data_IF_321996813275
#
_entry.id   IF_321996813275
#
_cell.length_a   1.000
_cell.length_b   1.000
_cell.length_c   1.000
_cell.angle_alpha   90.00
_cell.angle_beta   90.00
_cell.angle_gamma   90.00
#
_symmetry.space_group_name_H-M   'P 1'
#
loop_
_entity.id
_entity.type
_entity.pdbx_description
1 polymer ?
#
# COMPACT_ATOMS: atom_id res chain seq x y z
N UNK A 1 33.11 11.51 18.22
CA UNK A 1 34.57 11.57 18.62
C UNK A 1 35.33 11.01 19.86
N UNK A 2 36.16 9.95 19.72
CA UNK A 2 36.52 9.82 21.46
C UNK A 2 38.28 10.12 21.01
N UNK A 3 38.26 10.80 22.47
CA UNK A 3 40.47 11.06 22.29
C UNK A 3 40.78 9.82 23.44
N UNK A 4 41.92 9.20 23.13
CA UNK A 4 42.51 8.60 23.50
C UNK A 4 43.52 9.27 24.94
N UNK A 5 44.64 8.85 25.94
CA UNK A 5 45.06 8.83 26.79
C UNK A 5 46.60 9.33 25.94
N UNK A 6 46.71 9.65 25.35
CA UNK A 6 47.51 9.79 24.15
C UNK A 6 47.35 11.26 23.28
N UNK A 7 46.13 11.97 23.46
CA UNK A 7 45.39 12.55 22.44
C UNK A 7 45.18 12.28 21.36
N UNK A 8 44.88 11.34 20.86
CA UNK A 8 44.72 10.79 19.15
C UNK A 8 43.38 10.49 19.12
N UNK A 9 42.67 11.37 18.48
CA UNK A 9 41.40 11.31 17.77
C UNK A 9 40.57 10.27 17.23
N UNK A 10 39.84 9.32 17.63
CA UNK A 10 39.06 8.42 16.76
C UNK A 10 37.40 8.46 16.43
N UNK A 11 37.29 8.26 15.66
CA UNK A 11 35.84 7.83 15.29
C UNK A 11 35.41 6.12 15.34
N UNK A 12 35.08 6.08 17.26
CA UNK A 12 34.24 4.74 17.51
C UNK A 12 33.12 4.23 17.04
N UNK A 13 32.84 4.94 15.73
CA UNK A 13 30.75 4.57 15.42
C UNK A 13 30.77 5.52 14.34
N UNK A 14 30.24 5.09 13.53
CA UNK A 14 29.47 6.29 12.50
C UNK A 14 28.51 5.76 11.51
N UNK A 15 27.53 6.28 11.52
CA UNK A 15 26.53 5.74 10.52
C UNK A 15 26.03 7.15 9.12
N UNK A 16 26.51 5.92 8.32
CA UNK A 16 26.01 6.55 7.04
C UNK A 16 24.85 6.48 6.34
N UNK A 17 23.87 7.47 5.92
CA UNK A 17 22.81 7.31 5.28
C UNK A 17 23.36 8.03 3.62
N UNK A 18 23.06 7.09 2.74
CA UNK A 18 23.24 7.33 1.57
C UNK A 18 22.05 7.76 0.86
N UNK A 19 22.15 8.66 -0.57
CA UNK A 19 21.37 9.55 -0.92
C UNK A 19 21.12 8.23 -2.12
N UNK A 20 19.83 7.38 -2.43
CA UNK A 20 19.41 6.16 -2.90
C UNK A 20 19.32 6.80 -4.62
N UNK A 21 18.93 8.14 -4.83
CA UNK A 21 18.97 8.85 -5.89
C UNK A 21 20.36 8.75 -6.97
N UNK A 22 21.99 8.92 -6.15
CA UNK A 22 22.85 8.49 -6.22
C UNK A 22 23.67 7.26 -6.95
N UNK A 23 22.45 6.21 -7.21
CA UNK A 23 22.31 4.66 -7.10
C UNK A 23 23.39 4.72 -8.62
N UNK A 24 22.51 5.04 -9.61
CA UNK A 24 23.56 5.30 -11.00
C UNK A 24 24.45 5.55 -11.11
N UNK A 25 25.40 6.44 -10.14
CA UNK A 25 27.15 6.47 -10.05
C UNK A 25 27.98 6.06 -8.58
N UNK A 26 27.38 5.47 -8.03
CA UNK A 26 27.94 4.72 -6.86
C UNK A 26 27.34 2.65 -7.01
N UNK A 27 27.48 2.26 -7.94
CA UNK A 27 27.09 1.11 -7.77
C UNK A 27 28.12 0.25 -6.80
N UNK A 28 29.57 0.51 -6.88
CA UNK A 28 30.07 0.09 -5.42
C UNK A 28 29.66 -0.02 -4.21
N UNK A 29 29.11 1.25 -3.97
CA UNK A 29 28.52 1.20 -2.43
C UNK A 29 27.46 0.55 -2.43
N UNK A 30 26.27 0.60 -3.31
CA UNK A 30 24.86 -0.34 -3.21
C UNK A 30 25.18 -1.61 -3.60
N UNK A 31 26.42 -2.29 -3.86
CA UNK A 31 26.62 -3.68 -4.22
C UNK A 31 27.26 -4.05 -2.42
N UNK A 32 27.64 -3.35 -1.71
CA UNK A 32 27.54 -3.74 0.15
C UNK A 32 26.49 -3.45 0.39
N UNK A 33 25.14 -3.18 0.26
CA UNK A 33 23.85 -2.77 0.44
C UNK A 33 23.51 -4.83 1.08
N UNK A 34 23.62 -4.74 2.35
CA UNK A 34 22.57 -5.82 3.11
C UNK A 34 21.54 -5.81 3.46
N UNK A 35 20.75 -6.56 2.07
CA UNK A 35 19.63 -6.97 2.05
C UNK A 35 19.11 -8.00 3.36
N UNK A 36 19.83 -8.76 3.91
CA UNK A 36 19.06 -9.73 4.99
C UNK A 36 18.94 -9.21 6.14
N UNK A 37 19.06 -7.73 6.28
CA UNK A 37 18.78 -6.91 7.55
C UNK A 37 17.44 -5.70 6.83
N UNK A 38 16.68 -6.03 6.02
CA UNK A 38 15.64 -5.57 5.05
C UNK A 38 14.13 -6.06 5.32
N UNK A 39 13.19 -5.37 5.53
CA UNK A 39 11.68 -6.28 5.38
C UNK A 39 11.54 -6.91 4.10
N UNK A 40 11.32 -8.61 4.10
CA UNK A 40 11.20 -9.18 2.88
C UNK A 40 10.10 -8.87 1.67
N UNK A 41 8.66 -7.72 2.49
CA UNK A 41 8.37 -6.97 1.23
C UNK A 41 8.54 -5.55 0.90
N UNK A 42 9.47 -4.93 1.57
CA UNK A 42 10.20 -3.50 1.26
C UNK A 42 11.42 -3.86 0.07
N UNK A 43 11.84 -5.04 0.39
CA UNK A 43 12.87 -6.20 -0.85
C UNK A 43 12.01 -6.63 -2.14
N UNK A 44 10.61 -6.36 -1.85
CA UNK A 44 9.50 -7.35 -2.88
C UNK A 44 9.16 -5.86 -3.83
N UNK A 45 9.36 -5.48 -3.23
CA UNK A 45 8.75 -4.04 -3.67
C UNK A 45 9.51 -3.24 -4.33
N UNK A 46 10.54 -3.12 -3.76
CA UNK A 46 11.72 -2.29 -4.47
C UNK A 46 11.98 -3.08 -5.93
N UNK A 47 11.53 -4.28 -5.77
CA UNK A 47 12.31 -5.10 -7.24
C UNK A 47 10.96 -4.70 -8.49
N UNK A 48 10.36 -4.60 -8.05
CA UNK A 48 8.48 -3.77 -8.70
C UNK A 48 9.01 -2.96 -9.23
N UNK A 49 10.09 -1.90 -8.56
CA UNK A 49 9.69 -0.23 -8.78
C UNK A 49 8.58 0.58 -7.77
N UNK A 50 8.44 -0.32 -6.61
CA UNK A 50 7.25 0.07 -5.63
C UNK A 50 7.77 0.97 -4.56
N UNK A 51 7.55 1.95 -3.87
CA UNK A 51 7.67 2.64 -3.11
C UNK A 51 6.97 1.99 -1.26
N UNK A 52 7.51 0.98 -0.77
CA UNK A 52 6.73 0.23 0.19
C UNK A 52 7.57 0.38 1.83
N UNK A 53 6.74 0.65 2.74
CA UNK A 53 7.07 0.91 3.80
C UNK A 53 6.49 0.07 4.67
N UNK A 54 6.48 -0.94 5.39
CA UNK A 54 5.60 -1.40 6.36
C UNK A 54 5.34 -1.29 7.27
N UNK A 55 4.07 -0.82 7.90
CA UNK A 55 3.56 0.16 9.33
C UNK A 55 2.65 -1.19 10.31
N UNK A 56 2.70 -0.73 11.19
CA UNK A 56 2.00 -1.39 12.65
C UNK A 56 0.64 -1.53 12.39
N UNK A 57 -0.47 -1.00 11.22
CA UNK A 57 -1.48 -1.35 10.98
C UNK A 57 -2.28 -2.28 10.60
N UNK A 58 -3.65 -2.29 10.38
CA UNK A 58 -4.35 -3.34 10.02
C UNK A 58 -5.39 -2.76 8.08
N UNK A 59 -4.81 -1.82 7.78
CA UNK A 59 -5.34 -1.49 6.79
C UNK A 59 -4.29 -1.40 5.90
N UNK A 60 -4.55 -1.80 5.01
CA UNK A 60 -3.73 -1.83 3.49
C UNK A 60 -4.10 -0.93 2.93
N UNK A 61 -2.79 0.42 2.21
CA UNK A 61 -2.93 1.25 1.61
C UNK A 61 -2.36 0.91 0.44
N UNK A 62 -3.01 1.08 -1.08
CA UNK A 62 -2.53 1.46 -1.95
C UNK A 62 -3.11 2.76 -3.01
N UNK A 63 -1.76 3.82 -3.46
CA UNK A 63 -1.78 4.99 -3.53
C UNK A 63 -1.00 5.24 -5.26
N UNK A 64 -1.25 6.88 -5.32
CA UNK A 64 -0.36 6.99 -6.62
C UNK A 64 -0.19 8.05 -6.32
N UNK A 65 1.45 8.03 -5.70
CA UNK A 65 1.96 9.84 -5.60
C UNK A 65 2.42 9.89 -4.15
N UNK A 66 3.62 9.75 -3.87
CA UNK A 66 3.84 10.00 -2.31
C UNK A 66 3.15 10.59 -0.89
N UNK A 67 2.60 11.95 -1.53
CA UNK A 67 1.87 12.86 -0.86
C UNK A 67 0.68 12.62 -1.18
N UNK A 68 -0.16 11.91 -2.19
CA UNK A 68 -1.54 11.65 -1.38
C UNK A 68 -1.32 9.88 -0.96
N UNK A 69 -0.31 9.08 -1.04
CA UNK A 69 0.05 8.26 0.16
C UNK A 69 -0.23 8.75 1.82
N UNK A 70 0.36 9.59 1.96
CA UNK A 70 0.51 10.33 3.19
C UNK A 70 -0.53 11.21 3.59
N UNK A 71 -1.17 11.51 2.66
CA UNK A 71 -2.89 11.95 3.02
C UNK A 71 -4.02 10.92 3.44
N UNK A 72 -3.70 9.87 2.76
CA UNK A 72 -4.11 9.09 2.62
C UNK A 72 -4.40 7.87 3.96
N UNK A 73 -2.90 7.94 4.75
CA UNK A 73 -2.72 7.23 5.90
C UNK A 73 -3.33 8.43 6.80
N UNK A 74 -3.09 9.88 6.93
CA UNK A 74 -3.34 10.53 7.61
C UNK A 74 -5.48 10.73 7.67
N UNK A 75 -5.55 10.60 6.88
CA UNK A 75 -7.35 10.63 6.70
C UNK A 75 -7.56 9.01 7.35
N UNK A 76 -7.36 7.95 7.12
CA UNK A 76 -7.72 6.62 7.92
C UNK A 76 -7.28 6.70 9.41
N UNK A 77 -6.54 7.44 9.89
CA UNK A 77 -5.70 7.89 11.04
C UNK A 77 -6.49 8.53 11.66
N UNK A 78 -7.55 9.65 11.00
CA UNK A 78 -7.96 10.93 11.31
C UNK A 78 -9.45 10.25 12.00
N UNK A 79 -9.86 9.14 10.78
CA UNK A 79 -11.12 8.91 10.96
C UNK A 79 -11.03 7.21 12.48
N UNK A 80 -10.11 6.83 12.38
CA UNK A 80 -9.61 6.03 13.87
C UNK A 80 -9.19 4.69 13.48
N UNK A 81 -8.55 4.38 12.06
CA UNK A 81 -7.88 3.33 11.74
C UNK A 81 -6.77 3.43 11.77
N UNK A 82 -5.90 1.87 11.29
CA UNK A 82 -4.55 2.13 11.45
C UNK A 82 -4.20 1.52 10.39
N UNK A 83 -2.96 2.59 9.41
CA UNK A 83 -2.73 2.29 8.25
C UNK A 83 -1.12 1.11 8.23
N UNK A 84 -1.74 -0.43 7.81
CA UNK A 84 -1.00 -1.33 7.55
C UNK A 84 0.46 -1.61 6.81
N UNK A 85 0.35 -0.19 5.95
CA UNK A 85 1.24 0.44 5.15
C UNK A 85 1.37 1.63 4.35
N UNK A 86 2.90 2.19 4.38
CA UNK A 86 2.70 3.04 3.17
C UNK A 86 3.00 1.88 1.42
N UNK A 87 2.36 2.64 0.30
CA UNK A 87 2.64 1.96 -0.92
C UNK A 87 2.27 2.81 -1.61
N UNK A 88 3.30 3.50 -2.29
CA UNK A 88 3.53 4.15 -3.61
C UNK A 88 3.83 3.63 -5.32
N UNK A 89 2.53 3.53 -5.89
CA UNK A 89 2.66 3.04 -7.11
C UNK A 89 3.30 3.93 -7.97
N UNK A 90 3.57 4.97 -7.83
CA UNK A 90 4.02 6.33 -8.90
C UNK A 90 2.53 6.84 -10.08
N UNK A 91 3.14 7.85 -10.13
CA UNK A 91 1.85 8.47 -11.75
C UNK A 91 1.64 7.49 -12.89
N UNK A 92 2.70 6.43 -13.27
CA UNK A 92 2.40 5.97 -14.45
C UNK A 92 2.25 4.26 -13.96
N UNK A 93 1.60 4.00 -12.81
CA UNK A 93 1.76 2.98 -12.80
C UNK A 93 1.15 1.81 -13.64
N UNK A 94 2.25 0.53 -14.09
CA UNK A 94 1.38 -0.28 -15.06
C UNK A 94 0.16 -1.67 -14.33
N UNK A 95 -0.67 -2.13 -14.60
CA UNK A 95 -1.42 -3.67 -14.42
C UNK A 95 -0.68 -4.11 -13.38
N UNK A 96 0.70 -4.64 -13.50
CA UNK A 96 1.28 -5.45 -12.93
C UNK A 96 1.86 -4.76 -11.90
N UNK A 97 2.53 -3.42 -12.02
CA UNK A 97 2.88 -2.82 -10.98
C UNK A 97 1.64 -2.64 -9.37
N UNK A 98 0.29 -2.58 -9.89
CA UNK A 98 -0.68 -2.83 -9.37
C UNK A 98 -1.07 -4.41 -8.76
N UNK A 99 -1.29 -4.85 -9.43
CA UNK A 99 -1.20 -6.81 -9.46
C UNK A 99 -0.01 -6.83 -8.11
N UNK A 100 1.03 -6.03 -8.41
CA UNK A 100 2.20 -7.04 -7.28
C UNK A 100 2.04 -6.21 -5.89
N UNK A 101 1.42 -4.90 -6.04
CA UNK A 101 1.41 -3.80 -5.00
C UNK A 101 0.17 -4.71 -4.15
N UNK A 102 -1.18 -4.99 -4.63
CA UNK A 102 -2.11 -6.10 -3.86
C UNK A 102 -0.95 -7.18 -3.58
N UNK A 103 -0.56 -8.21 -4.55
CA UNK A 103 0.19 -9.24 -3.01
C UNK A 103 1.27 -9.19 -2.50
N UNK A 104 1.51 -7.77 -2.53
CA UNK A 104 2.63 -7.56 -1.26
C UNK A 104 1.82 -6.54 -0.22
N UNK A 105 0.85 -6.09 -0.39
CA UNK A 105 -0.37 -6.09 0.48
C UNK A 105 -1.31 -7.14 1.19
N UNK A 106 -1.31 -7.86 0.52
CA UNK A 106 -2.09 -9.44 1.31
C UNK A 106 -1.17 -10.36 1.60
N UNK A 107 0.40 -10.15 1.49
CA UNK A 107 1.09 -11.37 1.92
C UNK A 107 1.08 -11.08 3.49
N UNK A 108 1.13 -10.18 3.74
CA UNK A 108 0.70 -9.83 5.20
C UNK A 108 -1.03 -10.26 5.72
N UNK A 109 -1.78 -11.25 5.23
CA UNK A 109 -3.16 -11.71 5.55
C UNK A 109 -3.57 -11.85 6.50
N UNK A 110 -2.86 -12.34 7.85
CA UNK A 110 -2.92 -11.99 9.19
C UNK A 110 -3.14 -10.18 9.93
N UNK A 111 -2.36 -9.40 9.49
CA UNK A 111 -2.48 -7.85 9.42
C UNK A 111 -3.87 -7.20 9.08
N UNK A 112 -3.46 -7.74 8.08
CA UNK A 112 -4.72 -6.81 6.99
C UNK A 112 -6.04 -7.08 6.97
N UNK A 113 -6.79 -6.25 7.09
CA UNK A 113 -8.36 -6.58 7.84
C UNK A 113 -9.02 -6.05 6.30
N UNK A 114 -8.74 -4.76 6.22
CA UNK A 114 -9.59 -4.12 4.70
C UNK A 114 -8.12 -3.51 4.12
N UNK A 115 -8.64 -3.07 2.45
CA UNK A 115 -7.65 -2.22 1.57
C UNK A 115 -8.26 -1.02 1.37
N UNK A 116 -7.71 -0.01 1.76
CA UNK A 116 -8.25 1.07 0.63
C UNK A 116 -7.24 1.28 -0.60
N UNK A 117 -7.60 1.47 -1.70
CA UNK A 117 -7.21 1.69 -3.07
C UNK A 117 -7.75 3.04 -3.19
N UNK A 118 -6.30 4.15 -3.59
CA UNK A 118 -6.95 5.83 -3.84
C UNK A 118 -5.94 5.98 -4.89
N UNK A 119 -6.64 6.09 -6.02
CA UNK A 119 -6.58 5.99 -6.97
C UNK A 119 -6.40 7.56 -7.44
N UNK A 120 -5.64 8.67 -8.17
CA UNK A 120 -5.68 10.09 -8.92
C UNK A 120 -5.48 9.94 -10.11
N UNK A 121 -6.39 9.82 -11.46
CA UNK A 121 -5.42 9.74 -12.69
C UNK A 121 -5.87 10.85 -13.18
N UNK A 122 -4.93 12.08 -13.56
CA UNK A 122 -4.97 12.86 -14.85
C UNK A 122 -5.29 12.03 -16.04
N UNK A 123 -3.86 11.53 -16.24
CA UNK A 123 -4.00 10.62 -17.76
C UNK A 123 -4.16 9.31 -17.71
N UNK A 124 -4.22 8.45 -16.44
CA UNK A 124 -4.68 7.29 -16.47
C UNK A 124 -6.01 7.04 -16.21
N UNK A 125 -6.23 5.95 -17.27
CA UNK A 125 -7.90 5.23 -17.40
C UNK A 125 -8.19 4.49 -16.23
N UNK A 126 -9.12 5.12 -15.68
CA UNK A 126 -9.41 4.08 -14.00
C UNK A 126 -10.28 2.58 -14.79
N UNK A 127 -10.58 2.65 -16.12
CA UNK A 127 -11.36 1.20 -16.41
C UNK A 127 -10.42 0.38 -16.71
N UNK A 128 -8.90 0.57 -16.80
CA UNK A 128 -7.82 -0.53 -17.06
C UNK A 128 -7.61 -0.80 -15.96
N UNK A 129 -7.37 0.32 -14.79
CA UNK A 129 -6.79 -0.17 -13.16
C UNK A 129 -7.94 -0.69 -12.46
N UNK A 130 -9.20 -0.48 -13.08
CA UNK A 130 -10.21 -1.63 -12.55
C UNK A 130 -10.42 -2.69 -12.66
N UNK A 131 -10.01 -2.87 -14.25
CA UNK A 131 -10.16 -4.37 -15.04
C UNK A 131 -9.09 -4.99 -14.00
N UNK A 132 -7.63 -4.44 -14.28
CA UNK A 132 -6.44 -5.30 -13.39
C UNK A 132 -6.69 -5.36 -12.03
N UNK A 133 -7.21 -4.55 -10.97
CA UNK A 133 -7.67 -4.88 -9.69
C UNK A 133 -8.67 -6.16 -9.75
N UNK A 134 -9.48 -5.85 -10.76
CA UNK A 134 -10.70 -7.43 -10.56
C UNK A 134 -10.10 -8.56 -10.37
N UNK A 135 -9.16 -8.45 -11.46
CA UNK A 135 -8.07 -9.73 -12.23
C UNK A 135 -7.19 -10.20 -10.80
N UNK A 136 -6.61 -9.46 -10.26
CA UNK A 136 -5.69 -9.27 -9.18
C UNK A 136 -6.79 -10.22 -7.56
N UNK A 137 -7.96 -9.57 -7.21
CA UNK A 137 -8.94 -10.01 -6.39
C UNK A 137 -9.40 -11.52 -6.69
N UNK A 138 -9.82 -11.65 -7.84
CA UNK A 138 -9.81 -12.99 -8.46
C UNK A 138 -8.90 -14.42 -8.48
N UNK A 139 -8.03 -13.32 -9.02
CA UNK A 139 -6.78 -14.59 -8.89
C UNK A 139 -6.43 -14.86 -7.50
N UNK A 140 -5.79 -14.27 -7.13
CA UNK A 140 -5.65 -14.45 -4.83
C UNK A 140 -7.09 -14.59 -4.21
N UNK A 141 -8.26 -14.15 -4.95
CA UNK A 141 -9.59 -14.99 -3.81
C UNK A 141 -9.43 -14.08 -2.53
N UNK A 142 -9.46 -13.11 -2.67
CA UNK A 142 -9.26 -11.95 -1.82
C UNK A 142 -10.89 -12.07 -0.82
N UNK A 143 -10.93 -12.46 0.29
CA UNK A 143 -12.05 -12.51 1.40
C UNK A 143 -12.39 -11.07 2.33
N UNK A 144 -11.00 -10.44 2.14
CA UNK A 144 -10.87 -8.93 2.76
C UNK A 144 -11.81 -8.41 2.21
N UNK A 145 -12.49 -7.08 2.74
CA UNK A 145 -12.91 -6.06 2.14
C UNK A 145 -12.07 -5.00 1.26
N UNK A 146 -11.93 -4.70 0.39
CA UNK A 146 -11.76 -3.69 -0.79
C UNK A 146 -12.37 -2.31 -1.00
N UNK A 147 -12.09 -1.46 -0.39
CA UNK A 147 -12.68 -0.22 -0.40
C UNK A 147 -11.79 0.34 -1.72
N UNK A 148 -12.38 1.09 -2.72
CA UNK A 148 -11.44 1.95 -3.86
C UNK A 148 -12.15 2.82 -4.12
N UNK A 149 -11.11 4.12 -3.86
CA UNK A 149 -11.56 5.41 -4.80
C UNK A 149 -10.54 5.53 -6.37
N UNK A 150 -11.31 5.81 -7.03
CA UNK A 150 -11.28 6.36 -8.11
C UNK A 150 -11.33 7.61 -9.03
N UNK A 151 -9.87 8.87 -9.01
CA UNK A 151 -10.72 9.89 -10.25
C UNK A 151 -9.55 10.13 -11.12
N UNK A 152 -10.55 10.34 -12.46
CA UNK A 152 -9.38 10.70 -13.36
C UNK A 152 -10.81 10.22 -14.75
N UNK A 153 -9.85 9.88 -15.91
CA UNK A 153 -10.70 9.19 -17.29
C UNK A 153 -11.62 8.18 -16.99
N UNK A 154 -12.74 8.03 -17.65
CA UNK A 154 -13.68 6.86 -17.50
C UNK A 154 -13.77 6.48 -16.09
N UNK A 155 -13.92 6.59 -14.78
CA UNK A 155 -14.73 6.57 -13.65
C UNK A 155 -15.77 6.19 -13.36
N UNK A 156 -16.55 6.26 -14.54
CA UNK A 156 -17.80 5.47 -14.56
C UNK A 156 -18.21 4.23 -14.99
N UNK A 157 -17.18 3.77 -16.29
CA UNK A 157 -17.06 2.73 -16.36
C UNK A 157 -16.43 1.81 -15.57
N UNK A 158 -15.46 2.24 -14.89
CA UNK A 158 -14.74 1.48 -13.95
C UNK A 158 -15.63 1.29 -12.65
N UNK A 159 -16.13 2.61 -11.95
CA UNK A 159 -17.39 1.91 -10.88
C UNK A 159 -18.10 0.31 -11.64
N UNK A 160 -18.87 0.88 -12.62
CA UNK A 160 -19.57 -0.14 -13.59
C UNK A 160 -19.39 -1.79 -13.51
N UNK A 161 -17.90 -1.47 -14.03
CA UNK A 161 -17.56 -2.82 -13.79
C UNK A 161 -16.67 -3.56 -12.65
N UNK A 162 -16.65 -2.75 -11.25
CA UNK A 162 -16.38 -3.30 -9.46
C UNK A 162 -17.26 -3.59 -9.38
N UNK A 163 -18.81 -2.58 -9.74
CA UNK A 163 -20.09 -3.61 -8.99
C UNK A 163 -20.65 -4.64 -10.22
N UNK A 164 -20.32 -4.99 -10.96
CA UNK A 164 -21.00 -5.74 -11.60
C UNK A 164 -19.89 -7.58 -11.43
N UNK A 165 -18.33 -7.08 -10.58
CA UNK A 165 -17.62 -7.95 -10.76
C UNK A 165 -18.24 -9.00 -9.67
N UNK A 166 -19.38 -8.73 -8.96
CA UNK A 166 -19.27 -9.11 -7.64
C UNK A 166 -18.72 -10.12 -6.86
N UNK A 167 -17.79 -8.80 -6.61
CA UNK A 167 -16.54 -8.77 -5.69
C UNK A 167 -17.03 -8.25 -4.25
N UNK A 168 -15.75 -8.35 -3.25
CA UNK A 168 -15.95 -7.44 -2.30
C UNK A 168 -15.48 -6.18 -2.20
N UNK A 169 -15.45 -5.50 -3.09
CA UNK A 169 -14.98 -4.15 -3.86
C UNK A 169 -16.21 -3.16 -3.58
N UNK A 170 -15.46 -2.18 -2.89
CA UNK A 170 -17.12 -1.01 -2.99
C UNK A 170 -16.09 0.55 -3.48
N UNK A 171 -16.80 0.90 -4.67
CA UNK A 171 -16.22 2.50 -5.04
C UNK A 171 -16.83 3.40 -4.62
N UNK A 172 -16.19 4.29 -4.00
CA UNK A 172 -16.58 5.18 -3.22
C UNK A 172 -15.79 6.46 -4.85
N UNK A 173 -16.64 7.93 -3.98
CA UNK A 173 -15.99 9.38 -4.68
C UNK A 173 -15.39 10.00 -3.75
N UNK A 174 -15.95 10.50 -3.07
CA UNK A 174 -14.95 10.80 -1.80
C UNK A 174 -13.96 10.02 -1.19
N UNK A 175 -12.76 10.78 -0.39
CA UNK A 175 -11.75 10.18 -0.33
C UNK A 175 -12.65 10.07 1.92
N UNK A 176 -12.95 11.02 1.88
CA UNK A 176 -13.32 11.31 3.32
C UNK A 176 -14.42 10.17 3.73
N UNK A 177 -15.51 10.21 2.92
CA UNK A 177 -15.93 8.52 2.98
C UNK A 177 -15.29 7.47 2.61
N UNK A 178 -14.64 7.16 1.56
CA UNK A 178 -13.82 6.22 1.28
C UNK A 178 -13.01 5.80 2.46
N UNK A 179 -12.41 6.23 3.46
CA UNK A 179 -11.63 6.27 4.63
C UNK A 179 -12.58 5.97 5.87
N UNK A 180 -13.18 6.64 5.84
CA UNK A 180 -14.88 6.11 7.13
C UNK A 180 -15.40 4.70 6.71
N UNK A 181 -15.51 4.11 4.95
CA UNK A 181 -15.88 3.10 4.61
C UNK A 181 -15.36 1.77 5.38
N UNK A 182 -13.60 2.04 4.82
CA UNK A 182 -12.54 1.11 4.95
C UNK A 182 -12.75 0.82 6.44
N UNK A 183 -12.62 2.09 7.59
CA UNK A 183 -12.43 1.56 9.14
C UNK A 183 -13.27 0.94 9.43
N UNK A 184 -14.40 1.21 9.17
CA UNK A 184 -15.99 0.59 9.58
C UNK A 184 -15.47 -1.06 9.04
N UNK A 185 -15.66 -1.16 7.59
CA UNK A 185 -15.30 -2.60 7.30
C UNK A 185 -14.05 -3.44 7.83
N UNK A 186 -12.56 -2.62 8.08
CA UNK A 186 -11.67 -3.28 8.91
C UNK A 186 -12.85 -3.70 10.46
N UNK A 187 -12.87 -2.70 10.83
CA UNK A 187 -13.71 -3.08 12.73
C UNK A 187 -14.89 -4.52 12.70
N UNK A 188 -15.17 -4.16 11.79
CA UNK A 188 -16.19 -5.18 10.90
C UNK A 188 -15.66 -6.70 11.05
N UNK A 189 -14.25 -6.66 10.30
CA UNK A 189 -13.73 -7.82 10.30
C UNK A 189 -13.09 -8.16 11.46
N UNK A 190 -12.64 -7.05 12.19
CA UNK A 190 -11.75 -7.89 13.37
C UNK A 190 -13.14 -8.34 14.18
N UNK A 191 -14.02 -7.91 14.28
CA UNK A 191 -15.37 -8.37 15.41
C UNK A 191 -15.78 -9.57 14.26
N UNK A 192 -15.37 -10.21 13.56
CA UNK A 192 -15.72 -11.08 13.11
C UNK A 192 -14.88 -12.39 12.93
N UNK A 193 -13.40 -11.59 12.89
CA UNK A 193 -12.48 -12.41 13.47
C UNK A 193 -12.44 -13.01 15.06
N UNK A 194 -13.01 -12.12 15.77
CA UNK A 194 -13.14 -12.24 17.49
C UNK A 194 -14.22 -13.15 17.94
N UNK A 195 -15.12 -13.65 16.68
CA UNK A 195 -16.15 -14.56 17.06
C UNK A 195 -15.98 -15.80 15.98
N UNK A 196 -16.22 -16.74 16.00
CA UNK A 196 -15.97 -18.12 15.57
C UNK A 196 -17.44 -17.75 14.26
N UNK A 197 -17.36 -16.58 13.70
CA UNK A 197 -18.56 -16.26 12.72
C UNK A 197 -18.12 -15.85 11.39
N UNK A 198 -18.32 -16.47 10.36
CA UNK A 198 -17.71 -15.92 9.25
C UNK A 198 -18.80 -15.22 8.58
N UNK A 199 -18.02 -13.96 8.21
CA UNK A 199 -18.69 -12.24 7.25
C UNK A 199 -19.16 -12.50 6.30
N UNK A 200 -20.06 -12.60 5.33
CA UNK A 200 -20.55 -12.66 4.08
C UNK A 200 -20.53 -11.15 3.71
N UNK A 201 -20.23 -9.72 2.77
CA UNK A 201 -20.70 -8.42 3.08
C UNK A 201 -21.30 -8.88 1.53
N UNK A 202 -22.54 -8.35 1.58
CA UNK A 202 -23.70 -7.99 0.47
C UNK A 202 -23.10 -6.23 0.03
N UNK A 203 -23.17 -5.67 -0.93
CA UNK A 203 -23.17 -4.76 -1.28
C UNK A 203 -24.23 -4.16 -2.70
N UNK A 204 -25.50 -3.50 -1.61
CA UNK A 204 -26.28 -2.96 -2.86
C UNK A 204 -25.91 -1.28 -3.04
#
# INVERSE_FOLDING_TARGET
MAEDINGNLYCLDCKLNVDSNARHRQQELFAMEDKQQQDPLELRAAKADLNYIRLDGNIGCMVNGAGLAMATMDIIKFHGGDPANFLDVGGSATVDQAAEAFRIITADTDKVDAILVNIFGGIMRCDVIAQGMINVVNELQLKIPVVVRLQGTRVEEAKALIADADLRMLACDDLDQAAKMVVKLSEIVQLARSVPIDVSFHLS
#
